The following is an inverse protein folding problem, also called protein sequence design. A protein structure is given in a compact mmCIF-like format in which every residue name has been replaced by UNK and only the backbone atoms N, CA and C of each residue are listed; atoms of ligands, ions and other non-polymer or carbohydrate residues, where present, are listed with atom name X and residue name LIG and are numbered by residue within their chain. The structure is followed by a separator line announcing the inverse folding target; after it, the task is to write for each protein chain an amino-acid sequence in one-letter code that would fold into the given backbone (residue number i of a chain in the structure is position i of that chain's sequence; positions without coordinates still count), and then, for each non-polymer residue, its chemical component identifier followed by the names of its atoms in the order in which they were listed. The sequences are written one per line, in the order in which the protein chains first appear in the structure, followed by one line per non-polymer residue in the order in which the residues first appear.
data_IF_943789178101
#
_entry.id   IF_943789178101
#
_cell.length_a   1.000
_cell.length_b   1.000
_cell.length_c   1.000
_cell.angle_alpha   90.00
_cell.angle_beta   90.00
_cell.angle_gamma   90.00
#
_symmetry.space_group_name_H-M   'P 1'
#
loop_
_entity.id
_entity.type
_entity.pdbx_description
1 polymer ?
#
# COMPACT_ATOMS: atom_id res chain seq x y z
N UNK A 1 9.95 -11.71 -7.38
CA UNK A 1 9.07 -10.26 -7.46
C UNK A 1 9.94 -9.23 -6.82
N UNK A 2 11.42 -9.79 -6.61
CA UNK A 2 12.40 -8.03 -5.99
C UNK A 2 12.87 -7.44 -7.20
N UNK A 3 12.38 -7.87 -8.34
CA UNK A 3 12.95 -7.03 -10.03
C UNK A 3 12.02 -5.58 -9.54
N UNK A 4 10.65 -5.94 -9.31
CA UNK A 4 9.46 -5.09 -9.52
C UNK A 4 9.76 -3.78 -8.54
N UNK A 5 10.21 -4.24 -7.25
CA UNK A 5 10.49 -2.84 -5.86
C UNK A 5 11.93 -2.09 -6.47
N UNK A 6 13.12 -3.37 -7.03
CA UNK A 6 13.67 -2.08 -7.46
C UNK A 6 13.79 -1.57 -9.07
N UNK A 7 13.27 -1.89 -9.74
CA UNK A 7 12.41 -0.98 -11.03
C UNK A 7 11.82 0.03 -10.38
N UNK A 8 11.03 0.04 -8.95
CA UNK A 8 9.97 1.11 -9.04
C UNK A 8 10.57 2.23 -8.02
N UNK A 9 11.96 1.19 -7.23
CA UNK A 9 12.88 3.08 -6.37
C UNK A 9 13.62 3.10 -7.25
N UNK A 10 14.47 2.59 -8.54
CA UNK A 10 14.92 3.32 -9.30
C UNK A 10 13.79 4.20 -9.95
N UNK A 11 12.92 4.00 -10.50
CA UNK A 11 12.19 5.06 -10.90
C UNK A 11 11.53 6.17 -10.58
N UNK A 12 11.79 5.94 -8.84
CA UNK A 12 10.94 6.98 -8.17
C UNK A 12 12.16 7.55 -8.14
N UNK A 13 13.07 7.64 -7.76
CA UNK A 13 14.84 8.20 -8.05
C UNK A 13 15.15 8.80 -9.44
N UNK A 14 14.95 8.53 -9.97
CA UNK A 14 15.15 8.76 -11.39
C UNK A 14 13.67 9.98 -11.69
N UNK A 15 12.46 9.51 -11.39
CA UNK A 15 11.42 11.02 -11.28
C UNK A 15 11.77 11.84 -10.37
N UNK A 16 12.38 12.04 -9.26
CA UNK A 16 12.53 13.14 -8.16
C UNK A 16 13.69 13.69 -8.69
N UNK A 17 14.82 13.00 -9.52
CA UNK A 17 15.90 13.41 -10.12
C UNK A 17 15.57 14.31 -11.68
N UNK A 18 14.37 13.74 -11.90
CA UNK A 18 13.67 14.16 -13.66
C UNK A 18 12.81 15.57 -13.24
N UNK A 19 12.18 15.86 -11.52
CA UNK A 19 11.70 16.50 -11.45
C UNK A 19 12.07 18.18 -11.63
N UNK A 20 12.05 19.15 -12.79
CA UNK A 20 13.14 20.07 -13.12
C UNK A 20 13.04 20.60 -11.73
N UNK A 21 14.35 21.52 -11.36
CA UNK A 21 14.59 22.48 -10.57
C UNK A 21 13.85 23.68 -11.58
N UNK A 22 13.91 23.58 -12.53
CA UNK A 22 13.47 24.80 -13.45
C UNK A 22 12.28 25.29 -12.82
N UNK A 23 12.25 26.45 -12.42
CA UNK A 23 11.02 26.97 -11.97
C UNK A 23 10.81 27.51 -13.73
N UNK A 24 9.58 27.48 -14.00
CA UNK A 24 8.74 28.28 -14.92
C UNK A 24 9.50 29.75 -15.10
N UNK A 25 10.31 29.69 -16.40
CA UNK A 25 11.46 30.80 -16.86
C UNK A 25 10.33 32.28 -16.57
N UNK A 26 10.19 32.97 -15.93
CA UNK A 26 9.87 34.27 -15.42
C UNK A 26 10.81 34.93 -16.47
N UNK A 27 10.68 35.16 -17.91
CA UNK A 27 11.13 36.27 -18.68
C UNK A 27 11.29 37.40 -18.18
N UNK A 28 12.67 37.78 -17.27
CA UNK A 28 12.42 39.21 -16.44
C UNK A 28 13.38 39.94 -17.80
N UNK A 29 12.82 41.22 -18.05
CA UNK A 29 13.37 42.03 -18.78
C UNK A 29 14.54 42.67 -18.47
N UNK A 30 15.40 42.84 -19.26
CA UNK A 30 16.61 43.22 -18.81
C UNK A 30 16.64 44.75 -19.14
N UNK A 31 16.96 45.18 -17.64
CA UNK A 31 16.68 46.69 -17.41
C UNK A 31 18.16 47.43 -18.03
N UNK A 32 18.76 47.04 -18.84
CA UNK A 32 19.81 48.00 -18.85
C UNK A 32 20.11 48.98 -19.92
N UNK A 33 19.11 50.52 -20.01
CA UNK A 33 19.62 51.15 -20.36
C UNK A 33 19.63 52.50 -19.81
N UNK A 34 20.24 53.04 -19.33
CA UNK A 34 20.28 54.24 -18.71
C UNK A 34 20.30 55.39 -19.93
N UNK A 35 19.54 56.56 -20.48
CA UNK A 35 19.79 58.05 -20.91
C UNK A 35 19.17 58.15 -22.18
N UNK A 36 18.06 58.83 -22.44
CA UNK A 36 17.99 59.55 -23.23
C UNK A 36 17.48 59.58 -24.65
N UNK A 37 15.91 59.78 -25.04
CA UNK A 37 15.56 59.99 -26.08
C UNK A 37 13.95 59.82 -26.14
N UNK A 38 12.98 60.56 -26.66
CA UNK A 38 11.65 60.10 -26.48
C UNK A 38 11.57 59.20 -27.37
N UNK A 39 10.90 57.91 -27.82
CA UNK A 39 10.38 57.15 -28.82
C UNK A 39 8.92 56.61 -28.06
N UNK A 40 7.95 56.42 -28.63
CA UNK A 40 6.66 55.90 -27.37
C UNK A 40 7.27 54.44 -27.83
N UNK A 41 7.01 54.13 -26.31
CA UNK A 41 7.66 52.69 -25.67
C UNK A 41 5.88 52.16 -25.90
N UNK A 42 6.06 51.12 -26.89
CA UNK A 42 4.79 49.98 -26.63
C UNK A 42 5.89 48.97 -25.87
N UNK A 43 5.70 49.61 -24.29
CA UNK A 43 6.27 48.44 -23.54
C UNK A 43 5.81 47.48 -23.83
N UNK A 44 6.11 45.89 -23.70
CA UNK A 44 5.50 44.52 -23.56
C UNK A 44 4.94 44.77 -22.06
N UNK A 45 3.44 44.75 -21.53
CA UNK A 45 3.17 44.81 -20.36
C UNK A 45 3.61 43.60 -19.93
N UNK A 46 5.14 44.03 -18.47
CA UNK A 46 5.39 43.32 -17.69
C UNK A 46 4.14 42.46 -16.89
N UNK A 47 4.29 40.56 -16.92
CA UNK A 47 3.36 39.57 -16.41
C UNK A 47 3.17 40.36 -14.48
N UNK A 48 2.38 41.14 -14.50
CA UNK A 48 2.02 40.97 -13.01
C UNK A 48 2.08 39.78 -12.27
N UNK A 49 2.42 38.88 -11.45
CA UNK A 49 2.27 38.93 -10.62
C UNK A 49 1.40 38.83 -10.11
N UNK A 50 0.39 38.08 -9.84
CA UNK A 50 -0.76 38.77 -8.69
C UNK A 50 -0.52 37.95 -7.94
N UNK A 51 -1.47 38.25 -6.83
CA UNK A 51 -1.85 37.54 -5.26
C UNK A 51 -2.88 36.49 -5.19
N UNK A 52 -3.49 36.11 -6.53
CA UNK A 52 -3.90 34.93 -6.99
C UNK A 52 -2.83 33.99 -7.21
N UNK A 53 -2.11 34.13 -7.89
CA UNK A 53 -0.95 33.61 -8.00
C UNK A 53 -0.36 32.59 -7.29
N UNK A 54 0.66 33.22 -6.70
CA UNK A 54 0.65 33.12 -4.80
C UNK A 54 0.29 32.41 -4.13
N UNK A 55 -1.32 32.49 -4.13
CA UNK A 55 -1.95 31.93 -3.43
C UNK A 55 -2.56 30.50 -4.17
N UNK A 56 -2.31 30.32 -4.86
CA UNK A 56 -2.49 28.60 -5.76
C UNK A 56 -1.24 28.20 -5.89
N UNK A 57 0.02 28.74 -5.70
CA UNK A 57 1.12 28.25 -5.08
C UNK A 57 1.15 27.64 -3.51
N UNK A 58 0.62 28.16 -2.99
CA UNK A 58 0.58 27.70 -1.66
C UNK A 58 -0.69 27.01 -1.59
N UNK A 59 -1.94 26.61 -1.89
CA UNK A 59 -2.82 25.46 -1.99
C UNK A 59 -2.69 24.45 -2.65
N UNK A 60 -1.03 24.50 -3.48
CA UNK A 60 -0.50 23.12 -3.69
C UNK A 60 0.25 22.66 -2.89
N UNK A 61 1.08 23.66 -2.91
CA UNK A 61 1.51 22.87 -1.67
C UNK A 61 0.90 22.25 -0.39
N UNK A 62 -0.19 23.04 0.07
CA UNK A 62 -1.08 22.34 1.09
C UNK A 62 -1.59 21.09 0.89
N UNK A 63 -1.77 21.26 -0.55
CA UNK A 63 -2.76 19.50 -1.01
C UNK A 63 -1.36 18.62 -1.34
N UNK A 64 -0.42 18.77 -1.52
CA UNK A 64 0.89 18.03 -1.54
C UNK A 64 1.36 17.31 -0.35
N UNK A 65 1.43 18.41 0.47
CA UNK A 65 2.02 17.52 2.07
C UNK A 65 0.59 17.08 2.69
N UNK A 66 -0.41 17.57 2.46
CA UNK A 66 -1.83 16.33 3.06
C UNK A 66 -2.19 15.33 2.36
N UNK A 67 -1.66 15.13 0.66
CA UNK A 67 -1.49 14.19 0.49
C UNK A 67 -0.63 13.04 0.79
N UNK A 68 0.99 13.01 0.65
CA UNK A 68 1.59 12.66 1.59
C UNK A 68 1.80 12.04 2.39
N UNK A 69 0.94 13.25 3.79
CA UNK A 69 0.23 12.71 5.18
C UNK A 69 -0.84 11.90 4.94
N UNK A 70 -1.49 11.82 4.55
CA UNK A 70 -2.87 10.63 4.27
C UNK A 70 -2.13 9.13 3.70
N UNK A 71 -1.33 9.52 2.74
CA UNK A 71 -0.71 8.20 2.35
C UNK A 71 0.21 7.18 2.89
N UNK A 72 1.03 8.24 3.71
CA UNK A 72 1.71 7.64 5.07
C UNK A 72 0.85 6.59 5.80
N UNK A 73 -0.29 7.61 6.17
CA UNK A 73 -1.50 7.07 7.59
C UNK A 73 -2.39 5.99 6.51
N UNK A 74 -2.40 6.09 5.52
CA UNK A 74 -3.56 5.00 5.00
C UNK A 74 -2.45 3.59 4.76
N UNK A 75 -1.64 3.50 4.17
CA UNK A 75 -0.57 2.39 4.10
C UNK A 75 -0.23 1.77 5.65
N UNK A 76 0.20 2.87 6.72
CA UNK A 76 0.01 1.76 7.78
C UNK A 76 -0.86 1.31 8.29
N UNK A 77 -2.22 1.82 7.90
CA UNK A 77 -3.23 1.52 8.49
C UNK A 77 -4.31 0.13 7.60
N UNK A 78 -3.22 0.13 6.35
CA UNK A 78 -3.75 -0.84 5.74
C UNK A 78 -2.56 -2.12 6.01
N UNK A 79 -1.54 -1.62 6.57
CA UNK A 79 -0.86 -2.29 7.00
C UNK A 79 -1.08 -3.62 8.27
N UNK A 80 -1.40 -3.02 9.44
CA UNK A 80 -2.04 -3.11 10.35
C UNK A 80 -3.10 -3.72 10.32
N UNK A 81 -3.89 -3.64 9.18
CA UNK A 81 -4.93 -3.89 8.67
C UNK A 81 -5.12 -6.02 8.40
N UNK A 82 -3.93 -5.62 7.59
CA UNK A 82 -3.82 -7.41 6.76
C UNK A 82 -2.98 -8.27 8.07
N UNK A 83 -2.13 -7.16 9.24
CA UNK A 83 -1.86 -8.25 9.92
C UNK A 83 -2.86 -9.18 10.65
N UNK A 84 -3.92 -8.21 10.95
CA UNK A 84 -4.80 -8.63 11.98
C UNK A 84 -5.47 -10.24 12.13
N UNK A 85 -6.11 -10.37 10.35
CA UNK A 85 -6.74 -11.51 9.99
C UNK A 85 -5.04 -12.73 9.88
N UNK A 86 -4.23 -12.13 10.00
CA UNK A 86 -2.83 -13.26 10.35
C UNK A 86 -2.76 -13.43 11.90
N UNK A 87 -2.78 -12.80 12.73
CA UNK A 87 -3.13 -13.02 14.16
C UNK A 87 -4.28 -13.69 14.39
N UNK A 88 -5.44 -13.41 13.67
CA UNK A 88 -6.45 -14.46 14.03
C UNK A 88 -5.67 -15.98 13.80
N UNK A 89 -5.65 -16.20 12.46
CA UNK A 89 -5.50 -17.36 11.56
C UNK A 89 -4.33 -18.25 12.95
N UNK A 90 -3.27 -17.50 13.43
CA UNK A 90 -2.05 -18.25 14.24
C UNK A 90 -2.85 -18.64 15.18
N UNK A 91 -3.86 -17.40 16.25
CA UNK A 91 -4.47 -17.74 17.58
C UNK A 91 -5.26 -19.10 17.57
N UNK A 92 -6.43 -19.08 16.15
CA UNK A 92 -7.34 -20.39 15.28
C UNK A 92 -6.24 -21.67 15.80
N UNK A 93 -5.48 -21.64 14.96
CA UNK A 93 -4.33 -22.71 14.65
C UNK A 93 -3.56 -23.33 15.99
N UNK A 94 -3.15 -22.17 16.63
CA UNK A 94 -2.56 -22.85 18.21
C UNK A 94 -3.45 -22.81 18.93
N UNK A 95 -5.02 -22.45 18.83
CA UNK A 95 -6.00 -22.79 20.02
C UNK A 95 -7.29 -23.97 19.64
N UNK A 96 -7.79 -23.45 18.44
CA UNK A 96 -9.00 -24.26 18.10
C UNK A 96 -8.88 -25.62 17.66
N UNK A 97 -7.45 -25.52 16.69
CA UNK A 97 -7.54 -26.57 15.96
C UNK A 97 -6.56 -27.82 16.58
N UNK A 98 -5.67 -27.59 17.55
CA UNK A 98 -5.14 -28.81 18.43
C UNK A 98 -6.77 -29.67 19.26
N UNK A 99 -7.72 -28.54 19.97
CA UNK A 99 -8.67 -29.04 20.27
C UNK A 99 -9.91 -29.72 19.36
N UNK A 100 -9.75 -29.16 18.07
CA UNK A 100 -10.24 -29.83 17.08
C UNK A 100 -10.14 -31.63 16.37
N UNK A 101 -8.89 -31.48 16.27
CA UNK A 101 -7.86 -32.72 16.25
C UNK A 101 -8.42 -33.97 17.22
N UNK A 102 -8.49 -33.29 18.81
CA UNK A 102 -8.57 -34.16 20.02
C UNK A 102 -9.94 -34.74 19.53
N UNK A 103 -11.05 -34.16 19.22
CA UNK A 103 -12.09 -34.42 18.85
C UNK A 103 -12.47 -35.25 17.94
N UNK A 104 -11.71 -35.10 16.60
CA UNK A 104 -11.70 -35.98 15.20
C UNK A 104 -11.16 -37.21 15.50
N UNK A 105 -9.92 -37.36 16.96
CA UNK A 105 -9.52 -38.48 16.98
C UNK A 105 -10.14 -39.11 17.93
N UNK A 106 -11.18 -38.93 18.93
CA UNK A 106 -11.89 -39.39 19.83
C UNK A 106 -13.04 -39.69 19.32
N UNK A 107 -13.60 -39.25 17.57
CA UNK A 107 -14.79 -39.75 17.58
C UNK A 107 -13.97 -40.73 16.16
N UNK A 108 -13.04 -40.99 15.96
CA UNK A 108 -12.55 -42.06 15.36
C UNK A 108 -12.43 -43.48 16.48
N UNK A 109 -11.45 -43.00 17.54
CA UNK A 109 -11.87 -43.70 18.57
C UNK A 109 -13.44 -44.69 18.66
N UNK A 110 -14.47 -43.17 18.95
CA UNK A 110 -15.56 -43.76 19.13
C UNK A 110 -16.02 -44.70 17.69
N UNK A 111 -15.65 -44.76 16.81
CA UNK A 111 -16.31 -45.25 15.60
C UNK A 111 -15.81 -47.06 15.49
N UNK A 112 -14.42 -46.80 16.31
CA UNK A 112 -13.84 -48.09 16.49
C UNK A 112 -14.82 -48.95 17.46
N UNK A 113 -14.72 -48.42 18.58
CA UNK A 113 -15.42 -49.32 19.37
C UNK A 113 -16.42 -49.89 19.01
N UNK A 114 -17.50 -48.83 18.89
CA UNK A 114 -18.88 -49.02 18.14
C UNK A 114 -19.02 -50.09 16.69
N UNK A 115 -17.84 -50.71 16.67
CA UNK A 115 -17.96 -51.95 15.57
C UNK A 115 -17.38 -51.56 13.86
N UNK A 116 -17.11 -50.01 13.70
CA UNK A 116 -16.00 -49.63 12.66
C UNK A 116 -14.29 -49.95 12.63
N UNK A 117 -13.97 -50.85 11.78
CA UNK A 117 -12.60 -51.00 12.09
C UNK A 117 -12.00 -49.80 11.14
N UNK A 118 -13.04 -49.50 10.80
CA UNK A 118 -12.12 -48.58 9.80
C UNK A 118 -11.74 -46.90 10.81
N UNK A 119 -12.32 -46.84 12.07
CA UNK A 119 -12.67 -46.00 13.14
C UNK A 119 -11.11 -45.90 13.46
N UNK A 120 -9.94 -46.77 13.48
CA UNK A 120 -8.95 -46.63 14.01
C UNK A 120 -8.20 -45.61 12.79
N UNK A 121 -8.19 -45.71 11.52
CA UNK A 121 -7.59 -45.23 10.30
C UNK A 121 -8.43 -43.71 10.51
N UNK A 122 -9.25 -43.90 10.76
CA UNK A 122 -10.33 -42.52 10.87
C UNK A 122 -9.56 -41.27 12.45
N UNK A 123 -9.41 -41.96 13.30
CA UNK A 123 -8.74 -41.69 14.35
C UNK A 123 -7.35 -40.78 14.16
N UNK A 124 -6.33 -40.99 13.05
CA UNK A 124 -5.15 -40.41 12.41
C UNK A 124 -5.69 -39.33 11.32
N UNK A 125 -6.04 -40.32 10.44
CA UNK A 125 -6.51 -40.09 9.52
C UNK A 125 -7.53 -38.44 8.94
N UNK A 126 -8.53 -38.73 9.94
CA UNK A 126 -9.10 -36.91 10.26
C UNK A 126 -8.12 -35.57 10.50
N UNK A 127 -7.49 -35.92 11.68
CA UNK A 127 -6.89 -35.15 12.09
C UNK A 127 -6.00 -34.57 11.24
N UNK A 128 -5.23 -35.07 10.32
CA UNK A 128 -4.18 -34.63 9.52
C UNK A 128 -4.98 -34.32 7.98
N UNK A 129 -6.29 -34.45 7.46
CA UNK A 129 -6.94 -34.31 6.74
C UNK A 129 -8.03 -32.90 7.25
N UNK A 130 -7.92 -32.44 8.41
CA UNK A 130 -8.55 -31.03 8.80
C UNK A 130 -7.15 -30.26 8.69
N UNK A 131 -5.61 -30.82 9.14
CA UNK A 131 -4.91 -29.52 9.16
C UNK A 131 -4.30 -29.38 7.67
N UNK A 132 -4.29 -30.29 7.17
CA UNK A 132 -3.97 -29.49 5.65
C UNK A 132 -5.30 -28.89 5.00
N UNK A 133 -6.67 -29.20 5.33
CA UNK A 133 -7.53 -28.11 4.75
C UNK A 133 -7.36 -27.13 5.75
N UNK A 134 -7.12 -26.66 6.97
CA UNK A 134 -7.01 -25.49 7.54
C UNK A 134 -5.74 -25.24 7.11
N UNK A 135 -4.31 -25.08 6.69
CA UNK A 135 -3.47 -24.65 5.70
C UNK A 135 -3.57 -24.57 4.31
N UNK A 136 -4.31 -24.89 3.65
CA UNK A 136 -5.11 -24.64 2.55
C UNK A 136 -5.56 -23.28 2.69
N UNK A 137 -7.02 -23.50 3.21
CA UNK A 137 -7.86 -22.48 3.66
C UNK A 137 -6.70 -20.61 4.10
N UNK A 138 -6.30 -21.22 5.17
CA UNK A 138 -5.61 -19.97 5.52
C UNK A 138 -4.50 -19.54 5.13
N UNK A 139 -3.70 -20.30 4.21
CA UNK A 139 -2.80 -19.50 2.72
C UNK A 139 -3.43 -19.12 2.01
N UNK A 140 -4.47 -19.68 1.96
CA UNK A 140 -5.57 -18.71 0.92
C UNK A 140 -6.15 -17.51 1.12
N UNK A 141 -6.67 -17.36 2.40
CA UNK A 141 -6.74 -16.66 2.87
C UNK A 141 -5.68 -15.47 3.07
N UNK A 142 -4.96 -15.47 3.65
CA UNK A 142 -3.68 -14.59 3.71
C UNK A 142 -2.85 -14.05 2.54
N UNK A 143 -2.75 -15.52 1.23
CA UNK A 143 -2.58 -14.81 0.10
C UNK A 143 -2.92 -13.34 -0.39
N UNK A 144 -4.56 -13.81 -0.14
CA UNK A 144 -5.43 -12.75 -0.88
C UNK A 144 -5.39 -11.56 0.09
N UNK A 145 -5.73 -11.22 1.35
CA UNK A 145 -5.65 -10.25 2.12
C UNK A 145 -4.43 -9.73 1.67
N UNK A 146 -2.90 -9.92 2.22
CA UNK A 146 -1.91 -9.54 1.19
C UNK A 146 -1.59 -8.86 0.21
N UNK A 147 -2.50 -9.70 -0.75
CA UNK A 147 -2.36 -9.14 -2.60
C UNK A 147 -3.30 -8.15 -2.52
N UNK A 148 -4.26 -7.69 -1.50
CA UNK A 148 -5.01 -6.44 -1.76
C UNK A 148 -4.55 -5.28 -0.79
N UNK A 149 -3.73 -6.00 -0.09
CA UNK A 149 -2.98 -4.93 1.14
C UNK A 149 -1.94 -4.37 0.30
N UNK A 150 -1.21 -4.80 -0.51
CA UNK A 150 -0.54 -4.58 -1.41
C UNK A 150 -0.77 -3.45 -2.27
N UNK A 151 -1.99 -4.11 -3.30
CA UNK A 151 -2.87 -3.38 -4.09
C UNK A 151 -2.95 -1.62 -3.47
N UNK A 152 -3.61 -1.61 -2.58
CA UNK A 152 -3.93 -0.64 -1.69
C UNK A 152 -2.91 0.52 -1.29
N UNK A 153 -1.69 -0.09 -0.34
CA UNK A 153 -0.56 0.49 -0.60
C UNK A 153 0.53 0.86 -1.92
N UNK A 154 0.26 0.63 -2.95
CA UNK A 154 0.38 0.98 -4.00
C UNK A 154 -0.32 2.06 -4.37
N UNK A 155 -1.36 2.19 -4.60
CA UNK A 155 -2.67 3.45 -5.20
C UNK A 155 -2.52 4.18 -3.99
N UNK A 156 -2.08 4.26 -2.34
CA UNK A 156 -2.27 5.45 -1.85
C UNK A 156 -0.64 5.93 -2.14
N UNK A 157 0.06 5.21 -2.36
CA UNK A 157 1.64 6.01 -2.83
C UNK A 157 1.46 6.63 -4.19
N UNK A 158 1.38 5.99 -5.04
CA UNK A 158 0.48 6.83 -6.23
C UNK A 158 -0.41 7.92 -6.48
N UNK A 159 -1.27 7.53 -5.46
CA UNK A 159 -2.02 8.83 -5.39
C UNK A 159 -1.13 9.98 -4.69
N UNK A 160 -0.77 9.60 -4.00
CA UNK A 160 0.15 10.82 -2.99
C UNK A 160 1.00 12.05 -4.08
N UNK A 161 1.51 11.75 -5.45
CA UNK A 161 1.91 12.49 -6.12
C UNK A 161 1.14 12.63 -7.37
#
# INVERSE_FOLDING_TARGET
MVNGTQQGVTAFVNDISAIPATLPSLSLPDFSQTGGSPVPSTLPAVPTVTNASINGFIDALQAANTNIANAITNVSADTYAALLPTADIINTVLTTVPSYNVNLFLDGIQQFVNGDPVGLINAIGYPIAADVAVAALAGGFEVIVLADTAQEVVSDIVGAF
#
